data_IF_974448689077
#
_entry.id   IF_974448689077
#
_cell.length_a   1.000
_cell.length_b   1.000
_cell.length_c   1.000
_cell.angle_alpha   90.00
_cell.angle_beta   90.00
_cell.angle_gamma   90.00
#
_symmetry.space_group_name_H-M   'P 1'
#
loop_
_entity.id
_entity.type
_entity.pdbx_description
1 polymer ?
#
# COMPACT_ATOMS: atom_id res chain seq x y z
N UNK A 1 -17.25 8.92 -1.30
CA UNK A 1 -16.11 9.38 -0.11
C UNK A 1 -15.05 7.97 -0.59
N UNK A 2 -13.30 8.59 -0.49
CA UNK A 2 -12.70 8.37 -0.71
C UNK A 2 -11.45 8.42 0.04
N UNK A 3 -11.52 6.79 1.03
CA UNK A 3 -9.91 6.87 1.99
C UNK A 3 -8.89 6.39 1.37
N UNK A 4 -7.83 6.95 1.54
CA UNK A 4 -6.27 6.39 1.72
C UNK A 4 -5.86 5.71 2.68
N UNK A 5 -5.83 4.59 2.26
CA UNK A 5 -4.92 3.89 4.30
C UNK A 5 -3.77 3.54 3.73
N UNK A 6 -2.94 4.15 4.41
CA UNK A 6 -1.60 3.90 4.43
C UNK A 6 -0.81 3.19 4.97
N UNK A 7 -0.10 2.10 5.10
CA UNK A 7 0.29 0.99 6.11
C UNK A 7 1.37 1.23 6.20
N UNK A 8 1.94 1.50 7.82
CA UNK A 8 3.16 1.71 8.57
C UNK A 8 3.27 0.32 8.96
N UNK A 9 2.70 -0.75 9.34
CA UNK A 9 2.93 -1.87 10.42
C UNK A 9 4.41 -2.57 10.48
N UNK A 10 5.21 -2.27 9.24
CA UNK A 10 6.49 -3.14 9.42
C UNK A 10 7.26 -2.97 9.71
N UNK A 11 8.28 -3.75 10.67
CA UNK A 11 9.04 -3.17 11.77
C UNK A 11 10.16 -3.88 11.02
N UNK A 12 10.58 -3.99 9.98
CA UNK A 12 11.92 -3.54 9.18
C UNK A 12 12.77 -4.73 9.20
N UNK A 13 12.44 -5.61 9.70
CA UNK A 13 13.30 -7.21 9.84
C UNK A 13 14.26 -7.32 9.08
N UNK A 14 14.41 -7.44 7.85
CA UNK A 14 15.20 -7.21 6.71
C UNK A 14 16.12 -6.07 6.81
N UNK A 15 16.34 -4.46 6.68
CA UNK A 15 16.73 -3.51 7.72
C UNK A 15 18.11 -3.85 7.83
N UNK A 16 18.06 -4.60 8.78
CA UNK A 16 19.58 -4.99 9.32
C UNK A 16 19.00 -4.53 11.34
N UNK A 17 19.96 -4.22 12.07
CA UNK A 17 20.02 -3.84 13.55
C UNK A 17 19.61 -2.36 13.28
N UNK A 18 18.59 -1.88 12.92
CA UNK A 18 17.79 -0.58 13.12
C UNK A 18 17.13 -0.60 14.50
N UNK A 19 17.01 0.21 15.35
CA UNK A 19 16.07 0.33 16.33
C UNK A 19 14.67 1.28 15.65
N UNK A 20 15.15 1.82 14.35
CA UNK A 20 13.63 2.41 13.73
C UNK A 20 13.25 2.31 12.47
N UNK A 21 12.22 1.91 12.80
CA UNK A 21 11.39 1.13 11.48
C UNK A 21 11.60 1.97 10.23
N UNK A 22 12.33 1.42 9.27
CA UNK A 22 12.00 1.29 7.69
C UNK A 22 11.21 3.07 7.05
N UNK A 23 10.21 2.87 7.40
CA UNK A 23 9.50 4.22 6.85
C UNK A 23 9.57 4.97 7.84
N UNK A 24 10.53 5.29 9.07
CA UNK A 24 10.98 6.43 9.80
C UNK A 24 12.54 6.60 9.37
N UNK A 25 12.81 5.85 8.28
CA UNK A 25 14.26 6.37 7.72
C UNK A 25 14.42 7.42 7.02
N UNK A 26 15.07 9.00 7.15
CA UNK A 26 15.40 9.89 5.98
C UNK A 26 15.66 9.45 4.80
N UNK A 27 14.95 9.95 4.09
CA UNK A 27 14.83 10.34 2.45
C UNK A 27 15.04 11.44 2.15
N UNK A 28 16.30 12.08 1.58
CA UNK A 28 16.25 13.28 1.61
C UNK A 28 15.95 14.14 3.02
N UNK A 29 15.27 15.25 2.94
CA UNK A 29 15.17 15.95 4.08
C UNK A 29 14.04 15.21 5.08
N UNK A 30 13.03 14.68 4.16
CA UNK A 30 11.67 14.00 5.23
C UNK A 30 11.75 12.40 5.29
N UNK A 31 11.39 11.78 6.19
CA UNK A 31 10.98 10.25 6.48
C UNK A 31 10.56 9.86 5.45
N UNK A 32 10.56 8.65 4.77
CA UNK A 32 9.81 7.74 3.54
C UNK A 32 8.58 8.08 3.78
N UNK A 33 8.22 7.93 4.82
CA UNK A 33 6.46 7.75 5.51
C UNK A 33 5.63 8.90 5.00
N UNK A 34 6.37 10.32 5.36
CA UNK A 34 5.52 11.49 4.71
C UNK A 34 5.96 12.11 3.68
N UNK A 35 7.08 11.06 2.63
CA UNK A 35 6.79 11.07 0.64
C UNK A 35 5.69 10.05 0.37
N UNK A 36 5.19 9.55 0.78
CA UNK A 36 4.26 8.59 1.03
C UNK A 36 2.94 9.07 1.00
N UNK A 37 2.23 9.57 2.46
CA UNK A 37 1.37 10.36 2.57
C UNK A 37 1.20 11.52 2.25
N UNK A 38 2.53 12.26 1.55
CA UNK A 38 1.96 13.40 0.78
C UNK A 38 1.48 13.36 -0.32
N UNK A 39 1.63 12.20 -1.38
CA UNK A 39 1.15 12.00 -2.60
C UNK A 39 -0.39 12.03 -2.55
N UNK A 40 -0.86 11.25 -1.42
CA UNK A 40 -2.16 11.51 -1.07
C UNK A 40 -2.74 12.69 -0.68
N UNK A 41 -1.87 13.26 -0.20
CA UNK A 41 -2.05 14.70 0.82
C UNK A 41 -2.73 15.71 -0.54
N UNK A 42 -2.04 15.67 -1.87
CA UNK A 42 -1.87 16.52 -2.77
C UNK A 42 -2.85 15.61 -3.51
N UNK A 43 -3.65 14.77 -3.69
CA UNK A 43 -4.56 14.51 -4.85
C UNK A 43 -5.74 14.47 -4.11
N UNK A 44 -6.64 14.94 -5.15
CA UNK A 44 -8.15 15.98 -4.89
C UNK A 44 -8.77 14.53 -5.05
N UNK A 45 -8.47 13.35 -5.08
CA UNK A 45 -9.29 12.05 -5.63
C UNK A 45 -10.00 11.75 -4.14
N UNK A 46 -8.58 12.07 -3.20
CA UNK A 46 -8.78 11.77 -1.79
C UNK A 46 -9.18 12.34 -0.75
N UNK A 47 -10.12 12.01 -0.06
CA UNK A 47 -11.11 12.76 0.88
C UNK A 47 -10.23 12.83 2.40
N UNK A 48 -9.72 11.31 2.58
CA UNK A 48 -9.41 11.23 4.02
C UNK A 48 -8.15 10.46 3.45
N UNK A 49 -6.75 10.50 4.68
CA UNK A 49 -5.97 9.55 4.58
C UNK A 49 -5.78 9.34 6.47
N UNK A 50 -6.10 8.17 6.11
CA UNK A 50 -5.78 7.17 7.83
C UNK A 50 -4.58 6.49 7.59
N UNK A 51 -3.79 6.82 8.46
CA UNK A 51 -2.34 6.42 8.68
C UNK A 51 -2.04 5.23 9.52
N UNK A 52 -1.82 3.65 9.25
CA UNK A 52 -1.94 3.18 10.33
C UNK A 52 -0.38 2.50 11.06
N UNK A 53 -0.08 2.19 11.51
CA UNK A 53 1.28 2.09 12.28
C UNK A 53 0.73 1.45 13.05
N UNK A 54 2.57 0.69 14.05
CA UNK A 54 2.23 0.66 15.59
C UNK A 54 1.70 1.27 16.49
N UNK A 55 0.91 0.71 17.48
CA UNK A 55 0.10 1.19 18.60
C UNK A 55 1.77 2.25 18.98
N UNK A 56 2.47 1.68 19.51
CA UNK A 56 3.88 2.59 20.20
C UNK A 56 4.66 3.62 19.51
N UNK A 57 4.32 3.72 17.90
CA UNK A 57 4.75 4.73 17.08
C UNK A 57 3.39 5.57 16.79
N UNK A 58 2.01 5.80 17.07
CA UNK A 58 1.23 6.63 17.23
C UNK A 58 1.31 8.02 17.21
N UNK A 59 2.45 8.65 18.45
CA UNK A 59 2.72 9.79 18.95
C UNK A 59 3.54 10.00 17.89
N UNK A 60 4.44 9.32 17.89
CA UNK A 60 5.53 10.05 16.47
C UNK A 60 5.18 10.32 15.59
N UNK A 61 3.93 9.41 14.38
CA UNK A 61 3.46 9.02 13.58
C UNK A 61 2.71 10.90 13.38
N UNK A 62 1.73 10.96 14.33
CA UNK A 62 1.29 12.31 14.17
C UNK A 62 2.07 13.25 14.32
N UNK A 63 3.17 13.75 15.18
CA UNK A 63 4.32 14.63 15.14
C UNK A 63 4.91 14.82 14.00
N UNK A 64 5.68 13.96 13.08
CA UNK A 64 6.22 14.31 12.18
C UNK A 64 4.81 14.10 10.77
N UNK A 65 3.91 14.03 11.03
CA UNK A 65 2.67 14.29 9.79
C UNK A 65 2.15 16.21 9.93
N UNK A 66 2.68 16.33 11.65
CA UNK A 66 2.09 17.70 11.61
C UNK A 66 3.39 18.59 11.33
N UNK A 67 4.93 18.17 11.72
CA UNK A 67 5.87 18.72 11.19
C UNK A 67 5.88 19.17 9.51
N UNK A 68 5.34 18.05 9.03
CA UNK A 68 6.04 18.32 7.64
C UNK A 68 4.74 18.55 6.79
N UNK A 69 3.52 18.14 6.79
CA UNK A 69 2.44 18.50 6.28
C UNK A 69 1.48 19.72 6.80
N UNK A 70 0.88 20.64 5.42
CA UNK A 70 0.24 21.88 6.12
C UNK A 70 -0.84 21.14 6.63
N UNK A 71 -2.14 22.11 7.09
CA UNK A 71 -2.78 22.17 7.43
C UNK A 71 -3.65 21.86 6.22
N UNK A 72 -4.82 20.77 6.22
CA UNK A 72 -6.21 20.95 5.37
C UNK A 72 -6.51 20.12 4.81
N UNK A 73 -6.38 18.64 4.51
CA UNK A 73 -6.99 17.26 3.75
C UNK A 73 -7.02 16.39 5.26
N UNK A 74 -7.99 15.91 5.94
CA UNK A 74 -7.81 15.27 7.22
C UNK A 74 -6.91 14.30 7.50
N UNK A 75 -6.19 13.47 8.37
CA UNK A 75 -5.04 12.51 8.12
C UNK A 75 -5.09 11.96 9.71
N UNK A 76 -5.67 11.06 9.80
CA UNK A 76 -6.18 10.24 11.03
C UNK A 76 -4.95 9.43 11.51
N UNK A 77 -4.05 9.23 12.27
CA UNK A 77 -3.17 8.58 12.75
C UNK A 77 -3.60 7.44 13.66
N UNK A 78 -3.72 6.48 13.58
CA UNK A 78 -3.90 5.45 14.32
C UNK A 78 -3.60 4.07 14.30
N UNK A 79 -3.76 3.24 15.47
CA UNK A 79 -3.11 2.09 15.54
C UNK A 79 -3.63 0.98 14.47
N UNK A 80 -2.61 0.09 13.72
CA UNK A 80 -2.83 -0.38 12.90
C UNK A 80 -2.96 -2.29 13.57
N UNK A 81 -3.44 -2.96 12.77
CA UNK A 81 -3.38 -4.71 13.85
C UNK A 81 -1.63 -5.18 13.68
N UNK A 82 -1.93 -6.41 14.41
CA UNK A 82 -0.84 -7.32 14.62
C UNK A 82 -0.01 -7.98 12.92
N UNK A 83 -1.12 -7.61 11.84
CA UNK A 83 -0.85 -8.83 10.37
C UNK A 83 -1.35 -7.63 9.53
N UNK A 84 -1.05 -7.27 8.43
CA UNK A 84 -1.41 -6.93 7.44
C UNK A 84 -2.97 -6.71 7.17
N UNK A 85 -3.77 -7.34 7.32
CA UNK A 85 -5.01 -8.11 7.31
C UNK A 85 -5.72 -7.64 8.33
N UNK A 86 -5.51 -7.66 9.49
CA UNK A 86 -6.08 -7.07 10.79
C UNK A 86 -5.39 -5.27 11.05
N UNK A 87 -4.38 -5.01 10.13
CA UNK A 87 -4.72 -3.55 9.60
C UNK A 87 -5.23 -3.01 8.67
N UNK A 88 -6.11 -3.31 7.53
CA UNK A 88 -6.94 -3.64 7.06
C UNK A 88 -8.41 -3.41 7.53
N UNK A 89 -8.66 -4.59 8.50
CA UNK A 89 -9.70 -4.67 9.24
C UNK A 89 -9.89 -3.37 10.08
N UNK A 90 -8.70 -2.83 10.61
CA UNK A 90 -8.45 -1.72 11.48
C UNK A 90 -8.81 -0.12 10.46
N UNK A 91 -8.86 -0.53 9.15
CA UNK A 91 -8.73 0.87 8.64
C UNK A 91 -10.68 0.73 8.03
N UNK A 92 -11.05 -0.30 7.84
CA UNK A 92 -12.61 -0.78 7.48
C UNK A 92 -13.20 -0.27 8.66
N UNK A 93 -13.06 -0.92 10.05
CA UNK A 93 -13.84 -0.53 11.44
C UNK A 93 -13.89 0.57 11.75
N UNK A 94 -12.49 1.82 11.28
CA UNK A 94 -12.14 2.83 11.86
C UNK A 94 -13.49 3.83 10.66
N UNK A 95 -13.53 3.54 9.35
CA UNK A 95 -14.14 4.39 8.61
C UNK A 95 -15.90 4.23 9.18
N UNK A 96 -16.17 2.92 8.93
CA UNK A 96 -17.71 2.38 9.57
C UNK A 96 -18.21 3.17 11.17
N UNK A 97 -16.97 3.19 11.59
CA UNK A 97 -17.72 3.71 13.01
C UNK A 97 -17.74 5.14 13.46
N UNK A 98 -16.73 6.02 12.24
CA UNK A 98 -16.75 7.32 11.73
C UNK A 98 -17.23 7.94 11.11
N UNK A 99 -17.88 7.18 9.51
CA UNK A 99 -18.56 7.62 8.67
C UNK A 99 -19.97 6.98 8.32
N UNK A 100 -20.42 7.44 7.17
CA UNK A 100 -21.59 7.00 6.35
C UNK A 100 -21.52 6.60 5.19
N UNK A 101 -21.17 5.41 4.89
CA UNK A 101 -20.33 4.56 3.97
C UNK A 101 -21.32 4.22 2.81
N UNK A 102 -21.49 4.37 1.73
CA UNK A 102 -22.12 3.27 0.30
C UNK A 102 -21.78 2.50 -0.46
N UNK A 103 -22.52 1.76 -1.35
CA UNK A 103 -21.67 1.22 -2.44
C UNK A 103 -20.70 2.34 -3.66
N UNK A 104 -20.33 3.40 -2.86
CA UNK A 104 -19.45 4.34 -4.12
C UNK A 104 -18.45 4.49 -3.52
N UNK A 105 -18.14 4.39 -1.73
CA UNK A 105 -17.19 4.48 -1.03
C UNK A 105 -16.11 3.13 -1.16
N UNK A 106 -14.70 4.16 -1.66
CA UNK A 106 -13.63 3.90 -1.84
C UNK A 106 -12.59 3.60 -1.00
N UNK A 107 -11.83 2.51 -0.34
CA UNK A 107 -10.73 2.08 0.11
C UNK A 107 -9.52 1.98 -0.76
N UNK A 108 -8.34 2.94 -1.25
CA UNK A 108 -7.35 2.78 -1.35
C UNK A 108 -5.91 2.55 -0.15
N UNK A 109 -5.34 1.33 -0.29
CA UNK A 109 -4.42 0.56 0.80
C UNK A 109 -3.54 1.06 -0.35
N UNK A 110 -2.19 1.08 0.92
CA UNK A 110 -0.78 1.44 0.57
C UNK A 110 -0.17 1.03 1.24
N UNK A 111 1.53 0.85 0.87
CA UNK A 111 2.43 0.58 1.67
C UNK A 111 3.33 1.86 1.64
N UNK A 112 3.14 2.70 3.45
CA UNK A 112 4.00 3.29 3.82
C UNK A 112 5.61 3.60 3.22
N UNK A 113 6.44 2.58 2.71
CA UNK A 113 7.49 2.11 2.13
C UNK A 113 7.54 2.43 0.60
N UNK A 114 6.75 3.08 -0.37
CA UNK A 114 6.62 3.16 -1.54
C UNK A 114 6.50 4.73 -2.01
N UNK A 115 7.46 5.27 -1.69
CA UNK A 115 7.68 7.22 -1.73
C UNK A 115 7.22 7.69 -3.09
N UNK A 116 7.25 6.51 -4.31
CA UNK A 116 7.41 7.12 -5.64
C UNK A 116 6.35 7.26 -6.01
N UNK A 117 5.20 6.98 -5.32
CA UNK A 117 3.90 6.88 -6.26
C UNK A 117 3.49 7.89 -6.80
N UNK A 118 2.84 8.16 -7.83
CA UNK A 118 2.26 9.03 -8.41
C UNK A 118 0.55 9.42 -9.06
N UNK A 119 0.35 11.21 -8.95
CA UNK A 119 -0.78 11.23 -9.01
C UNK A 119 -1.62 10.35 -9.98
N UNK A 120 -1.52 9.92 -11.18
CA UNK A 120 -1.78 8.97 -12.21
C UNK A 120 -2.14 7.83 -11.51
N UNK A 121 -1.33 7.06 -10.55
CA UNK A 121 -1.49 6.13 -10.41
C UNK A 121 -2.81 5.67 -9.29
N UNK A 122 -2.85 6.93 -8.25
CA UNK A 122 -3.64 6.82 -7.32
C UNK A 122 -5.44 7.36 -7.56
N UNK A 123 -4.99 8.15 -9.23
CA UNK A 123 -6.77 8.72 -10.06
C UNK A 123 -6.78 7.44 -10.69
N UNK A 124 -6.06 6.37 -11.40
CA UNK A 124 -6.60 5.26 -12.35
C UNK A 124 -6.97 3.78 -10.73
N UNK A 125 -6.34 4.12 -9.19
CA UNK A 125 -6.69 2.78 -9.04
C UNK A 125 -8.38 3.36 -8.01
N UNK A 126 -8.94 4.88 -8.13
CA UNK A 126 -10.01 5.28 -7.41
C UNK A 126 -10.86 4.93 -8.58
N UNK A 127 -10.61 5.36 -10.03
CA UNK A 127 -11.49 5.10 -10.91
C UNK A 127 -11.91 3.78 -11.16
N UNK A 128 -10.77 2.95 -10.97
CA UNK A 128 -10.99 1.30 -11.43
C UNK A 128 -11.87 0.63 -10.24
N UNK A 129 -11.50 0.82 -9.45
CA UNK A 129 -11.76 0.94 -7.66
C UNK A 129 -13.39 1.01 -8.39
N UNK A 130 -13.86 2.11 -8.78
CA UNK A 130 -15.73 2.37 -8.67
C UNK A 130 -15.69 1.68 -10.10
N UNK A 131 -15.57 1.25 -10.96
CA UNK A 131 -15.67 0.96 -12.24
C UNK A 131 -15.77 -0.85 -11.61
N UNK A 132 -14.49 -1.58 -11.58
CA UNK A 132 -14.69 -2.81 -11.12
C UNK A 132 -14.88 -3.46 -9.58
N UNK A 133 -14.92 -2.58 -8.93
CA UNK A 133 -15.14 -3.23 -7.77
C UNK A 133 -13.75 -3.55 -6.50
N UNK A 134 -12.68 -4.37 -7.51
CA UNK A 134 -11.06 -4.15 -7.29
C UNK A 134 -10.05 -3.93 -8.20
N UNK A 135 -8.74 -3.47 -7.59
CA UNK A 135 -7.92 -2.92 -8.56
C UNK A 135 -6.40 -3.44 -7.82
N UNK A 136 -5.43 -4.08 -8.71
CA UNK A 136 -4.18 -3.96 -7.50
C UNK A 136 -3.39 -3.46 -9.17
N UNK A 137 -2.28 -2.67 -8.40
CA UNK A 137 -1.22 -1.52 -9.32
C UNK A 137 -0.22 -3.21 -9.71
N UNK A 138 -0.14 -2.71 -10.95
CA UNK A 138 1.16 -4.06 -11.11
C UNK A 138 1.75 -3.79 -12.30
N UNK A 139 2.84 -4.11 -12.53
CA UNK A 139 3.71 -4.20 -13.62
C UNK A 139 4.46 -5.59 -14.35
N UNK A 140 4.40 -5.80 -15.62
CA UNK A 140 4.87 -6.46 -16.03
C UNK A 140 6.26 -7.56 -15.25
N UNK A 141 6.81 -8.69 -15.25
CA UNK A 141 7.85 -9.49 -15.08
C UNK A 141 8.64 -9.29 -16.32
N UNK A 142 9.74 -7.97 -15.88
CA UNK A 142 10.87 -8.19 -16.61
C UNK A 142 12.24 -9.36 -16.75
N UNK A 143 11.59 -9.96 -15.49
CA UNK A 143 12.99 -11.44 -15.31
C UNK A 143 12.39 -12.54 -15.50
N UNK A 144 13.20 -14.01 -16.27
CA UNK A 144 12.62 -15.22 -16.29
C UNK A 144 11.97 -15.34 -14.80
N UNK A 145 10.54 -15.96 -14.76
CA UNK A 145 10.04 -16.39 -13.19
C UNK A 145 10.29 -17.69 -13.57
N UNK A 146 11.10 -17.97 -12.21
CA UNK A 146 10.84 -19.55 -12.11
C UNK A 146 10.41 -20.08 -10.87
N UNK A 147 9.55 -21.06 -10.97
CA UNK A 147 9.16 -21.91 -9.69
C UNK A 147 9.85 -23.23 -9.14
N UNK A 148 9.72 -23.28 -7.85
CA UNK A 148 10.19 -23.86 -6.99
C UNK A 148 9.50 -24.45 -5.71
N UNK A 149 10.00 -25.71 -5.92
CA UNK A 149 8.42 -26.24 -4.75
C UNK A 149 9.46 -26.35 -3.07
N UNK A 150 11.02 -26.60 -3.53
CA UNK A 150 11.87 -26.70 -2.47
C UNK A 150 12.72 -25.98 -2.13
N UNK A 151 12.74 -24.80 -3.01
CA UNK A 151 13.65 -23.69 -2.96
C UNK A 151 15.32 -23.76 -3.46
N UNK A 152 15.47 -25.13 -4.49
CA UNK A 152 16.95 -25.45 -4.77
C UNK A 152 16.70 -25.96 -6.66
N UNK A 153 15.54 -26.28 -6.95
CA UNK A 153 15.40 -27.07 -7.85
C UNK A 153 14.09 -26.36 -8.91
N UNK A 154 14.36 -26.17 -9.75
CA UNK A 154 13.19 -25.37 -10.67
C UNK A 154 12.06 -26.58 -10.65
N UNK A 155 10.97 -26.46 -10.47
CA UNK A 155 10.14 -27.09 -10.86
C UNK A 155 8.74 -26.45 -12.45
N UNK A 156 8.92 -25.31 -12.44
CA UNK A 156 8.63 -24.94 -14.03
C UNK A 156 8.99 -23.17 -13.64
N UNK A 157 8.94 -22.99 -15.38
CA UNK A 157 9.06 -21.66 -15.82
C UNK A 157 8.00 -21.26 -16.09
N UNK A 158 7.16 -20.58 -16.11
CA UNK A 158 6.01 -20.03 -16.54
C UNK A 158 5.76 -19.28 -17.75
N UNK A 159 4.98 -18.68 -18.63
CA UNK A 159 4.96 -18.03 -19.32
C UNK A 159 5.64 -16.26 -19.25
N UNK A 160 6.47 -15.86 -19.58
CA UNK A 160 6.78 -13.97 -18.78
C UNK A 160 5.41 -13.43 -19.17
N UNK A 161 4.96 -13.71 -20.17
CA UNK A 161 3.80 -12.51 -20.13
C UNK A 161 2.74 -12.43 -19.59
N UNK A 162 2.08 -13.12 -19.12
CA UNK A 162 1.02 -13.63 -18.09
C UNK A 162 1.61 -13.06 -16.69
N UNK A 163 2.93 -12.64 -16.67
CA UNK A 163 3.69 -12.40 -14.85
C UNK A 163 3.45 -11.04 -14.63
N UNK A 164 2.80 -10.64 -13.69
CA UNK A 164 3.21 -9.31 -13.38
C UNK A 164 3.25 -9.33 -11.93
N UNK A 165 4.13 -7.96 -11.70
CA UNK A 165 4.64 -7.81 -10.11
C UNK A 165 3.63 -6.83 -9.39
N UNK A 166 2.96 -7.09 -8.44
CA UNK A 166 2.27 -6.66 -7.77
C UNK A 166 2.42 -5.58 -7.01
N UNK A 167 2.19 -4.32 -7.02
CA UNK A 167 2.52 -2.82 -6.49
C UNK A 167 1.64 -2.87 -5.00
N UNK A 168 1.53 -1.27 -5.12
CA UNK A 168 0.35 -0.70 -4.52
C UNK A 168 0.64 0.86 -4.85
N UNK A 169 -1.41 1.14 -4.81
CA UNK A 169 -2.44 1.11 -4.25
C UNK A 169 -2.53 -0.33 -4.99
N UNK A 170 -3.58 -0.87 -3.99
CA UNK A 170 -4.35 -1.98 -4.05
C UNK A 170 -5.73 -0.66 -3.51
N UNK A 171 -7.07 -0.96 -4.50
CA UNK A 171 -8.41 -0.03 -4.33
C UNK A 171 -9.47 -0.71 -4.55
N UNK A 172 -10.35 -0.87 -3.90
CA UNK A 172 -11.74 -1.69 -3.24
C UNK A 172 -13.00 -0.91 -3.15
N UNK A 173 -13.94 -1.27 -3.72
CA UNK A 173 -15.17 -0.26 -3.18
C UNK A 173 -15.24 -1.26 -1.85
N UNK A 174 -15.69 -0.44 -0.79
CA UNK A 174 -15.22 -0.49 0.37
C UNK A 174 -16.49 -1.77 1.02
N UNK A 175 -17.71 -1.71 0.51
CA UNK A 175 -19.01 -2.75 0.88
C UNK A 175 -18.56 -3.94 -0.15
N UNK A 176 -18.24 -3.74 -1.16
CA UNK A 176 -17.47 -5.48 -1.53
C UNK A 176 -16.75 -6.13 -0.75
N UNK A 177 -15.13 -5.57 0.00
CA UNK A 177 -14.45 -5.76 0.26
C UNK A 177 -14.54 -6.10 1.38
N UNK A 178 -15.86 -5.60 2.45
CA UNK A 178 -16.39 -6.13 3.51
C UNK A 178 -17.39 -7.49 3.20
N UNK A 179 -18.19 -7.68 2.35
CA UNK A 179 -18.49 -8.88 2.10
C UNK A 179 -17.79 -10.37 1.75
N UNK A 180 -16.45 -9.87 1.29
CA UNK A 180 -16.15 -10.95 0.35
C UNK A 180 -14.77 -11.62 1.98
N UNK A 181 -14.46 -10.19 2.50
CA UNK A 181 -14.05 -10.36 3.79
C UNK A 181 -14.32 -11.23 4.82
N UNK A 182 -16.27 -11.03 5.10
CA UNK A 182 -17.10 -11.63 5.75
C UNK A 182 -17.39 -13.50 5.25
N UNK A 183 -17.00 -13.80 3.86
CA UNK A 183 -17.12 -15.01 3.41
C UNK A 183 -15.83 -15.66 3.37
N UNK A 184 -14.68 -15.30 3.76
CA UNK A 184 -13.67 -15.78 4.11
C UNK A 184 -13.45 -17.23 5.77
N UNK A 185 -13.05 -18.48 5.10
CA UNK A 185 -12.97 -19.15 6.29
C UNK A 185 -11.17 -18.93 7.34
N UNK A 186 -11.27 -18.96 8.28
CA UNK A 186 -9.96 -18.81 9.53
C UNK A 186 -8.49 -19.65 8.32
N UNK A 187 -9.40 -20.85 7.94
CA UNK A 187 -7.95 -20.99 6.99
C UNK A 187 -7.62 -19.98 5.93
N UNK A 188 -8.50 -19.57 5.26
CA UNK A 188 -8.41 -18.87 3.81
C UNK A 188 -7.72 -17.34 4.39
N UNK A 189 -8.20 -17.38 5.57
CA UNK A 189 -7.70 -15.77 6.07
C UNK A 189 -6.13 -16.35 6.55
N UNK A 190 -6.08 -17.56 7.09
CA UNK A 190 -4.44 -17.81 7.28
C UNK A 190 -3.23 -17.22 6.48
N UNK A 191 -3.74 -17.54 5.05
CA UNK A 191 -3.37 -17.77 3.77
C UNK A 191 -2.39 -16.18 3.29
N UNK A 192 -3.75 -15.22 3.48
CA UNK A 192 -3.87 -14.10 2.91
C UNK A 192 -1.85 -13.12 3.47
N UNK A 193 -1.93 -12.63 2.10
CA UNK A 193 -0.23 -12.26 1.79
C UNK A 193 -0.92 -11.05 1.39
N UNK A 194 -1.82 -10.11 0.48
CA UNK A 194 -2.10 -8.83 0.29
C UNK A 194 -3.84 -8.87 0.57
N UNK A 195 -4.10 -7.18 0.10
CA UNK A 195 -5.80 -7.44 -0.08
C UNK A 195 -6.58 -7.89 -1.33
N UNK A 196 -5.72 -8.28 -2.67
CA UNK A 196 -6.20 -8.59 -3.37
C UNK A 196 -6.52 -10.02 -3.67
N UNK A 197 -5.22 -10.48 -2.88
CA UNK A 197 -5.75 -12.09 -2.46
C UNK A 197 -7.27 -12.77 -2.00
N UNK A 198 -7.88 -11.60 -1.25
CA UNK A 198 -8.88 -12.03 -0.38
C UNK A 198 -9.70 -11.80 -1.47
N UNK A 199 -9.97 -11.20 -3.04
CA UNK A 199 -10.97 -11.43 -3.99
C UNK A 199 -10.42 -12.96 -4.98
N UNK A 200 -9.46 -13.03 -4.82
CA UNK A 200 -8.95 -13.80 -5.78
C UNK A 200 -9.37 -15.45 -5.26
N UNK A 201 -9.12 -15.57 -4.05
CA UNK A 201 -9.21 -16.61 -3.27
C UNK A 201 -11.18 -17.13 -3.80
N UNK A 202 -11.62 -16.01 -3.41
CA UNK A 202 -12.89 -16.31 -4.13
C UNK A 202 -13.35 -15.95 -5.91
N UNK A 203 -12.44 -16.17 -6.17
CA UNK A 203 -12.68 -16.31 -7.60
C UNK A 203 -13.58 -14.76 -8.16
N UNK A 204 -12.73 -13.79 -7.33
CA UNK A 204 -13.90 -12.57 -7.81
C UNK A 204 -12.55 -11.95 -8.66
N UNK A 205 -13.21 -11.28 -10.09
CA UNK A 205 -12.06 -10.48 -10.55
C UNK A 205 -11.38 -9.13 -9.74
N UNK A 206 -10.44 -8.93 -9.78
CA UNK A 206 -9.26 -7.56 -9.83
C UNK A 206 -8.92 -7.36 -11.28
N UNK A 207 -9.27 -5.99 -11.31
CA UNK A 207 -9.01 -5.10 -12.25
C UNK A 207 -6.97 -4.77 -12.06
N UNK A 208 -6.34 -4.89 -13.34
CA UNK A 208 -4.97 -4.30 -13.24
C UNK A 208 -4.63 -3.00 -13.62
N UNK A 209 -4.22 -1.99 -12.90
CA UNK A 209 -3.74 -0.74 -12.91
C UNK A 209 -2.44 -0.52 -12.86
N UNK A 210 -2.02 -0.28 -14.30
CA UNK A 210 -0.66 -0.18 -14.88
C UNK A 210 0.34 0.82 -13.82
N UNK A 211 1.40 -0.14 -13.10
CA UNK A 211 1.99 0.78 -11.92
C UNK A 211 3.35 1.29 -12.98
N UNK A 212 4.34 1.73 -12.40
CA UNK A 212 5.89 2.33 -12.47
C UNK A 212 6.90 1.33 -11.68
N UNK A 213 7.99 1.10 -12.71
CA UNK A 213 9.33 0.60 -12.21
C UNK A 213 10.03 1.13 -11.04
N UNK A 214 9.53 2.56 -10.81
CA UNK A 214 10.02 3.51 -10.13
C UNK A 214 9.61 3.48 -8.57
N UNK A 215 8.15 3.02 -8.67
CA UNK A 215 7.31 2.82 -7.59
C UNK A 215 7.65 2.10 -6.78
N UNK A 216 9.29 1.33 -6.49
CA UNK A 216 9.78 0.36 -5.48
C UNK A 216 9.38 0.63 -4.05
N UNK A 217 9.58 -0.86 -3.55
CA UNK A 217 8.90 -0.83 -2.20
C UNK A 217 10.31 -0.93 -1.59
N UNK A 218 10.68 0.21 -0.55
CA UNK A 218 11.91 -0.02 0.09
C UNK A 218 11.60 -1.11 1.54
N UNK A 219 12.50 -2.18 1.39
CA UNK A 219 12.69 -3.53 1.53
C UNK A 219 14.14 -3.35 2.31
N UNK A 220 15.24 -3.37 1.38
CA UNK A 220 16.53 -3.55 2.05
C UNK A 220 17.51 -2.25 1.94
N UNK A 221 18.34 -2.59 2.72
CA UNK A 221 19.05 -0.88 2.66
C UNK A 221 19.59 -0.30 1.19
N UNK A 222 20.00 -1.92 0.48
CA UNK A 222 19.99 -1.18 -0.88
C UNK A 222 19.01 -0.59 -1.69
N UNK A 223 17.79 -0.39 -1.19
CA UNK A 223 16.37 0.27 -1.81
C UNK A 223 16.74 1.57 -1.08
N UNK A 224 16.73 1.63 -0.31
CA UNK A 224 16.90 2.94 0.11
C UNK A 224 18.21 4.02 -0.28
N UNK A 225 19.12 3.11 -1.20
CA UNK A 225 20.45 3.67 -1.58
C UNK A 225 19.82 3.89 -3.33
N UNK A 226 18.74 3.49 -3.56
CA UNK A 226 18.23 3.34 -5.03
C UNK A 226 16.94 4.80 -5.01
N UNK A 227 16.41 4.87 -3.96
CA UNK A 227 15.21 5.66 -3.57
C UNK A 227 15.85 7.25 -3.16
N UNK A 228 17.43 7.32 -2.49
CA UNK A 228 17.86 8.81 -2.53
C UNK A 228 18.58 9.25 -4.08
N UNK A 229 18.63 8.21 -5.33
CA UNK A 229 19.01 8.69 -6.42
C UNK A 229 17.73 8.88 -7.18
N UNK A 230 16.78 8.03 -6.60
CA UNK A 230 15.60 8.64 -7.60
C UNK A 230 14.82 9.94 -7.29
N UNK A 231 15.55 10.66 -5.78
CA UNK A 231 14.74 11.69 -5.53
C UNK A 231 15.74 12.62 -5.87
N UNK A 232 16.89 12.87 -6.07
CA UNK A 232 17.72 13.74 -6.63
C UNK A 232 17.61 13.74 -7.89
N UNK A 233 17.12 13.07 -8.88
CA UNK A 233 17.01 12.92 -10.28
C UNK A 233 15.91 13.80 -10.64
N UNK A 234 14.98 13.66 -9.73
CA UNK A 234 13.84 14.89 -9.60
C UNK A 234 14.08 16.58 -9.74
N UNK A 235 14.98 16.46 -8.62
CA UNK A 235 15.51 18.14 -8.58
C UNK A 235 16.49 18.30 -9.72
N UNK A 236 16.57 17.62 -10.85
CA UNK A 236 17.76 17.99 -11.75
C UNK A 236 17.37 18.01 -13.01
N UNK A 237 15.86 17.75 -13.34
CA UNK A 237 15.05 17.91 -14.51
C UNK A 237 13.75 18.95 -14.43
N UNK A 238 14.45 20.08 -13.64
CA UNK A 238 13.94 21.31 -13.25
C UNK A 238 14.68 22.53 -13.14
#
# INVERSE_FOLDING_TARGET
>A
MVFAAVFAGGIGSRMGNSDTPKQYLELGTKPVIVHTVEKFFINDRIDEILVLCPKAWVAHTKDLIEKHLPAGKKITVIAGGATRNGTLEAAIDYIENNYETDEQTVLVTHDAVRPFLTHRIISENVDAAIEYGACDTVIPATDTIVESVDGKMISSIPERNKMFQGQTPQSFRLKELERVLASLTEDEKAILTDACKIFSIKNKPVYMVAGEVYNIKITFPYDLKVAKTLLKGKDSDD
#
